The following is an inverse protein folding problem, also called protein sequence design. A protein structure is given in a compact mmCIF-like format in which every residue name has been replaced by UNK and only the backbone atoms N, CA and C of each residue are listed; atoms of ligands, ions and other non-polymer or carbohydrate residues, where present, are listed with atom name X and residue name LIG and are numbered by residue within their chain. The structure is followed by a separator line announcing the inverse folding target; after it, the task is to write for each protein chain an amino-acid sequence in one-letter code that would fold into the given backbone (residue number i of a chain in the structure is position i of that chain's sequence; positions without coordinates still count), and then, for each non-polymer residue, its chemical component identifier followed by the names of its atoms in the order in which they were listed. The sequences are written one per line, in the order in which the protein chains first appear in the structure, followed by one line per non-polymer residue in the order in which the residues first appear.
data_IF_176484025499
#
_entry.id   IF_176484025499
#
_cell.length_a   1.000
_cell.length_b   1.000
_cell.length_c   1.000
_cell.angle_alpha   90.00
_cell.angle_beta   90.00
_cell.angle_gamma   90.00
#
_symmetry.space_group_name_H-M   'P 1'
#
loop_
_entity.id
_entity.type
_entity.pdbx_description
1 polymer ?
#
# COMPACT_ATOMS: atom_id res chain seq x y z
N UNK A 1 30.18 3.07 5.42
CA UNK A 1 30.10 2.18 4.27
C UNK A 1 29.00 0.63 4.62
N UNK A 2 27.83 0.66 5.09
CA UNK A 2 26.82 -0.12 4.73
C UNK A 2 25.19 0.33 5.20
N UNK A 3 25.19 2.07 5.70
CA UNK A 3 23.76 1.70 6.44
C UNK A 3 22.95 2.45 5.51
N UNK A 4 23.08 2.88 4.17
CA UNK A 4 22.30 3.65 3.11
C UNK A 4 21.92 1.89 2.29
N UNK A 5 22.31 0.64 3.16
CA UNK A 5 21.65 -0.52 2.19
C UNK A 5 20.62 -0.95 2.41
N UNK A 6 19.44 -0.75 3.45
CA UNK A 6 18.77 -1.71 3.57
C UNK A 6 16.97 -0.84 3.74
N UNK A 7 17.33 0.13 4.46
CA UNK A 7 16.40 0.95 5.19
C UNK A 7 15.66 1.74 4.45
N UNK A 8 15.80 1.60 2.99
CA UNK A 8 14.85 2.48 2.42
C UNK A 8 14.57 1.56 0.57
N UNK A 9 14.17 0.28 1.06
CA UNK A 9 13.49 -0.44 -0.06
C UNK A 9 12.08 -0.58 -0.29
N UNK A 10 10.94 -0.26 1.00
CA UNK A 10 9.60 -0.62 0.76
C UNK A 10 8.50 0.34 0.98
N UNK A 11 8.88 1.02 1.53
CA UNK A 11 8.03 1.82 2.49
C UNK A 11 8.65 3.45 2.55
N UNK A 12 8.32 4.02 1.56
CA UNK A 12 7.80 5.39 0.85
C UNK A 12 7.33 5.29 -0.22
N UNK A 13 5.62 5.72 -0.57
CA UNK A 13 4.71 5.62 -1.72
C UNK A 13 6.10 6.09 -2.37
N UNK A 14 7.32 6.24 -3.34
CA UNK A 14 8.04 7.39 -3.49
C UNK A 14 7.72 7.24 -5.57
N UNK A 15 6.73 6.22 -5.70
CA UNK A 15 6.54 6.05 -7.13
C UNK A 15 4.90 6.50 -7.41
N UNK A 16 3.76 6.98 -7.13
CA UNK A 16 3.10 7.34 -7.57
C UNK A 16 3.02 7.45 -9.07
N UNK A 17 2.30 6.29 -9.17
CA UNK A 17 2.46 6.17 -10.93
C UNK A 17 0.92 7.13 -11.45
N UNK A 18 1.22 7.69 -12.73
CA UNK A 18 -0.17 8.42 -13.27
C UNK A 18 -1.54 7.80 -12.91
N UNK A 19 -2.27 8.30 -12.99
CA UNK A 19 -4.02 7.67 -12.98
C UNK A 19 -3.99 7.33 -14.30
N UNK A 20 -4.78 6.08 -15.32
CA UNK A 20 -5.26 6.14 -16.44
C UNK A 20 -6.79 6.24 -16.51
N UNK A 21 -7.57 6.78 -17.43
CA UNK A 21 -8.92 6.95 -17.51
C UNK A 21 -9.00 8.22 -17.92
N UNK A 22 -10.60 8.24 -17.49
CA UNK A 22 -11.06 9.79 -18.11
C UNK A 22 -10.28 10.93 -17.58
N UNK A 23 -10.29 12.11 -17.56
CA UNK A 23 -10.10 13.39 -16.38
C UNK A 23 -11.29 12.62 -15.35
N UNK A 24 -12.35 13.16 -15.45
CA UNK A 24 -13.30 13.10 -14.42
C UNK A 24 -12.98 11.62 -13.49
N UNK A 25 -12.81 10.17 -14.00
CA UNK A 25 -12.49 9.29 -13.21
C UNK A 25 -10.72 9.47 -12.30
N UNK A 26 -9.98 9.77 -13.58
CA UNK A 26 -8.63 10.39 -13.11
C UNK A 26 -9.05 10.70 -11.67
N UNK A 27 -9.67 12.27 -11.45
CA UNK A 27 -9.68 13.03 -10.31
C UNK A 27 -10.65 11.95 -9.43
N UNK A 28 -11.51 11.53 -9.81
CA UNK A 28 -12.57 10.82 -8.42
C UNK A 28 -11.38 9.75 -8.18
N UNK A 29 -10.62 8.71 -8.77
CA UNK A 29 -9.93 7.94 -8.15
C UNK A 29 -8.72 8.63 -7.23
N UNK A 30 -8.07 9.76 -7.69
CA UNK A 30 -6.99 10.51 -7.06
C UNK A 30 -6.92 10.79 -5.39
N UNK A 31 -8.46 10.98 -5.02
CA UNK A 31 -9.23 11.60 -3.74
C UNK A 31 -9.21 10.25 -3.53
N UNK A 32 -9.60 9.40 -4.21
CA UNK A 32 -9.69 7.77 -3.15
C UNK A 32 -8.50 6.71 -2.65
N UNK A 33 -7.74 7.41 -3.55
CA UNK A 33 -6.24 7.01 -3.74
C UNK A 33 -5.66 7.54 -2.31
N UNK A 34 -6.07 8.87 -2.09
CA UNK A 34 -4.99 9.66 -1.68
C UNK A 34 -6.04 9.38 -0.25
N UNK A 35 -6.90 9.51 0.12
CA UNK A 35 -7.86 8.52 1.56
C UNK A 35 -7.13 7.28 1.51
N UNK A 36 -7.05 6.29 0.84
CA UNK A 36 -6.99 5.10 1.39
C UNK A 36 -5.58 4.22 1.53
N UNK A 37 -4.57 4.96 0.63
CA UNK A 37 -2.85 4.61 0.93
C UNK A 37 -2.77 4.91 2.19
N UNK A 38 -2.69 6.41 2.39
CA UNK A 38 -2.80 6.67 4.18
C UNK A 38 -3.12 5.90 5.14
N UNK A 39 -4.28 5.67 5.03
CA UNK A 39 -5.15 5.04 6.04
C UNK A 39 -4.94 3.25 6.33
N UNK A 40 -4.43 3.03 4.79
CA UNK A 40 -3.63 1.49 4.69
C UNK A 40 -2.08 1.20 5.92
N UNK A 41 -1.92 2.76 5.44
CA UNK A 41 -0.21 2.81 6.28
C UNK A 41 -1.13 2.91 8.03
N UNK A 42 -1.65 3.55 8.33
CA UNK A 42 -2.14 4.30 9.68
C UNK A 42 -2.94 2.38 10.12
N UNK A 43 -3.15 2.11 9.49
CA UNK A 43 -3.93 0.94 10.23
C UNK A 43 -2.50 0.20 10.55
N UNK A 44 -2.13 -0.23 9.51
CA UNK A 44 -0.82 -1.24 9.74
C UNK A 44 0.22 -0.90 10.99
N UNK A 45 0.42 0.45 11.35
CA UNK A 45 1.25 0.96 12.01
C UNK A 45 -0.07 0.64 14.38
N UNK A 46 -0.88 0.86 13.51
CA UNK A 46 -1.61 0.99 14.91
C UNK A 46 -1.82 -1.24 15.04
N UNK A 47 -1.61 -1.84 14.28
CA UNK A 47 -1.51 -3.26 14.24
C UNK A 47 -0.31 -3.38 14.85
N UNK A 48 0.79 -2.50 14.35
CA UNK A 48 2.01 -2.80 15.25
C UNK A 48 2.69 -2.49 16.48
N UNK A 49 1.54 -1.14 16.98
CA UNK A 49 1.65 -0.47 17.80
C UNK A 49 0.76 -1.61 19.12
N UNK A 50 -0.10 -2.30 18.80
CA UNK A 50 -0.99 -3.44 19.59
C UNK A 50 -0.54 -4.19 19.77
N UNK A 51 1.02 -4.62 19.19
CA UNK A 51 1.78 -5.85 19.29
C UNK A 51 3.63 -5.49 19.66
N UNK A 52 2.79 -4.34 20.55
CA UNK A 52 4.61 -3.50 20.96
C UNK A 52 5.85 -3.55 19.77
N UNK A 53 5.60 -3.51 19.10
CA UNK A 53 6.56 -2.76 17.96
C UNK A 53 6.30 -1.49 17.23
N UNK A 54 6.92 -1.38 16.12
CA UNK A 54 6.85 -0.61 14.98
C UNK A 54 6.66 -1.34 13.72
N UNK A 55 6.11 -0.21 13.14
CA UNK A 55 5.71 -0.90 11.85
C UNK A 55 6.97 -1.37 10.74
N UNK A 56 8.09 -0.79 11.10
CA UNK A 56 9.24 -1.18 10.84
C UNK A 56 9.94 -2.35 11.08
N UNK A 57 9.76 -2.51 12.23
CA UNK A 57 10.32 -3.84 13.02
C UNK A 57 9.32 -5.10 12.59
N UNK A 58 8.01 -4.93 12.08
CA UNK A 58 7.33 -5.60 11.19
C UNK A 58 7.53 -5.86 9.95
N UNK A 59 7.92 -5.17 9.36
CA UNK A 59 8.25 -5.20 7.97
C UNK A 59 9.89 -5.69 7.83
N UNK A 60 10.67 -5.64 9.20
CA UNK A 60 12.04 -6.27 8.84
C UNK A 60 11.82 -7.65 9.36
N UNK A 61 10.71 -8.49 9.37
CA UNK A 61 10.39 -9.49 9.68
C UNK A 61 10.08 -10.38 8.24
N UNK A 62 11.52 -10.91 7.67
CA UNK A 62 11.24 -11.38 6.57
C UNK A 62 10.17 -11.80 5.74
N UNK A 63 9.26 -12.56 6.04
CA UNK A 63 7.80 -13.13 5.25
C UNK A 63 7.00 -12.09 5.30
N UNK A 64 6.72 -11.68 6.59
CA UNK A 64 5.76 -10.59 6.97
C UNK A 64 5.78 -9.69 5.75
N UNK A 65 7.45 -8.51 6.14
CA UNK A 65 7.56 -7.56 5.44
C UNK A 65 7.39 -7.80 3.84
N UNK A 66 7.76 -8.07 3.31
CA UNK A 66 8.47 -9.05 1.69
C UNK A 66 6.55 -9.57 1.34
N UNK A 67 5.33 -10.13 2.06
CA UNK A 67 4.14 -10.32 1.63
C UNK A 67 3.35 -8.28 1.77
N UNK A 68 3.82 -7.26 3.14
CA UNK A 68 2.94 -6.65 3.34
C UNK A 68 3.81 -5.43 2.60
N UNK A 69 4.72 -5.19 2.31
CA UNK A 69 5.58 -3.89 1.67
C UNK A 69 5.45 -4.67 0.42
N UNK A 70 5.17 -5.70 -0.19
CA UNK A 70 4.61 -5.73 -1.68
C UNK A 70 3.41 -5.97 -1.96
N UNK A 71 2.59 -5.89 -1.08
CA UNK A 71 1.18 -5.81 -1.24
C UNK A 71 0.88 -4.34 -1.30
N UNK A 72 1.58 -3.58 0.07
CA UNK A 72 1.21 -1.92 -0.15
C UNK A 72 1.81 -1.69 -1.78
N UNK A 73 2.72 -1.60 -1.76
CA UNK A 73 3.81 -1.29 -3.25
C UNK A 73 2.79 -1.56 -4.37
N UNK A 74 2.32 -3.15 -4.40
CA UNK A 74 0.99 -3.19 -5.62
C UNK A 74 0.17 -2.58 -5.85
N UNK A 75 -0.74 -2.35 -4.55
CA UNK A 75 -2.06 -1.37 -4.61
C UNK A 75 -1.77 0.20 -5.14
N UNK A 76 -0.51 0.46 -4.34
CA UNK A 76 -0.33 1.65 -4.68
C UNK A 76 0.34 2.33 -5.80
N UNK A 77 1.23 1.35 -6.49
CA UNK A 77 1.13 1.44 -7.82
C UNK A 77 0.29 1.54 -9.10
N UNK A 78 -1.27 0.83 -8.11
CA UNK A 78 -2.15 0.71 -9.24
C UNK A 78 -2.42 2.09 -10.03
N UNK A 79 -2.57 2.26 -12.06
CA UNK A 79 -2.84 3.13 -12.40
C UNK A 79 -4.29 3.35 -12.72
N UNK A 80 -5.07 2.45 -12.57
CA UNK A 80 -6.46 2.12 -13.38
C UNK A 80 -7.12 2.87 -12.28
N UNK A 81 -7.59 4.18 -12.73
CA UNK A 81 -8.54 4.90 -12.05
C UNK A 81 -10.26 3.65 -11.48
N UNK A 82 -10.06 3.20 -12.75
CA UNK A 82 -11.26 2.13 -12.57
C UNK A 82 -11.16 1.27 -11.63
N UNK A 83 -9.85 0.65 -11.34
CA UNK A 83 -9.17 -0.06 -9.83
C UNK A 83 -9.60 0.61 -8.88
N UNK A 84 -9.17 1.97 -8.56
CA UNK A 84 -9.86 3.12 -7.25
C UNK A 84 -11.11 3.11 -7.14
N UNK A 85 -11.71 3.21 -8.50
CA UNK A 85 -13.51 3.13 -8.24
C UNK A 85 -14.30 2.34 -8.04
N UNK A 86 -14.06 1.06 -8.22
CA UNK A 86 -14.29 -0.04 -7.98
C UNK A 86 -14.42 -0.63 -6.84
N UNK A 87 -12.94 -0.09 -6.16
CA UNK A 87 -12.68 -0.39 -4.69
C UNK A 87 -12.85 0.45 -3.68
N UNK A 88 -13.54 1.40 -3.86
CA UNK A 88 -13.82 2.62 -3.57
C UNK A 88 -14.44 2.10 -1.77
N UNK A 89 -15.30 1.28 -1.78
CA UNK A 89 -15.93 0.90 -0.58
C UNK A 89 -15.71 -0.51 0.28
N UNK A 90 -14.09 -0.51 -0.72
CA UNK A 90 -13.30 -1.89 0.45
C UNK A 90 -12.64 -1.40 1.35
N UNK A 91 -12.78 -2.22 2.65
CA UNK A 91 -11.72 -1.53 3.75
C UNK A 91 -10.46 -2.39 3.36
N UNK A 92 -9.60 -1.13 3.87
CA UNK A 92 -8.11 -0.50 3.83
C UNK A 92 -7.41 -2.18 4.15
N UNK A 93 -7.45 -2.89 4.84
CA UNK A 93 -7.07 -4.27 5.19
C UNK A 93 -7.40 -5.22 4.08
N UNK A 94 -9.21 -5.40 4.03
CA UNK A 94 -9.28 -5.93 2.86
C UNK A 94 -9.05 -5.50 1.48
N UNK A 95 -8.44 -4.65 0.97
CA UNK A 95 -7.35 -4.26 -0.25
C UNK A 95 -6.15 -4.85 -0.47
N UNK A 96 -5.57 -4.88 0.88
CA UNK A 96 -4.22 -5.08 0.83
C UNK A 96 -4.70 -7.05 1.22
N UNK A 97 -5.15 -7.58 1.44
CA UNK A 97 -5.49 -9.30 1.68
C UNK A 97 -5.61 -9.42 0.21
N UNK A 98 -6.84 -8.66 -0.86
CA UNK A 98 -6.91 -8.99 -1.83
C UNK A 98 -5.59 -8.90 -2.96
N UNK A 99 -4.49 -7.52 -2.73
CA UNK A 99 -2.98 -7.79 -3.58
C UNK A 99 -2.62 -8.95 -2.80
N UNK A 100 -1.99 -9.22 -2.04
CA UNK A 100 -1.43 -10.54 -1.59
C UNK A 100 -1.99 -12.08 -2.12
N UNK A 101 -3.42 -12.17 -2.53
CA UNK A 101 -3.66 -13.40 -3.08
C UNK A 101 -3.41 -12.82 -4.74
N UNK A 102 -3.46 -11.73 -5.06
CA UNK A 102 -2.76 -11.17 -6.28
C UNK A 102 -1.31 -11.83 -7.10
N UNK A 103 -0.95 -10.91 -5.93
CA UNK A 103 0.97 -11.22 -5.88
C UNK A 103 1.21 -12.55 -6.11
N UNK A 104 0.92 -14.00 -5.45
CA UNK A 104 0.76 -14.85 -5.25
C UNK A 104 0.36 -15.82 -6.29
N UNK A 105 -0.83 -15.39 -6.88
CA UNK A 105 -1.58 -16.48 -8.45
C UNK A 105 -0.57 -16.28 -9.33
#
# INVERSE_FOLDING_TARGET
MQFEKIANRCYRATFVTDLLGTQKQIDWASDIRATKVPAMIDELEQMAIRRGKTLDDMLAVADFGVTVGQALNFVAEKASAKFWIDNRAAGTIQLLRNAVSEINA
#
